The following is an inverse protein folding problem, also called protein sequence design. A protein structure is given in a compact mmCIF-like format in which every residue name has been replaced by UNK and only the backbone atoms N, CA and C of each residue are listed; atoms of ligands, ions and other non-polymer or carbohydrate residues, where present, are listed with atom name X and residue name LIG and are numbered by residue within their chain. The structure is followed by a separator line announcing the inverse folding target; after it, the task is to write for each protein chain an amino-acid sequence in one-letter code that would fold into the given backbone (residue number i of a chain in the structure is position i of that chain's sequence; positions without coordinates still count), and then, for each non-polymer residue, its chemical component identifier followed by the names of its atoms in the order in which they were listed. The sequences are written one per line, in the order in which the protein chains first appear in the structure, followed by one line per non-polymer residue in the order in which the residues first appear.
data_IF_140797753332
#
_entry.id   IF_140797753332
#
_cell.length_a   1.000
_cell.length_b   1.000
_cell.length_c   1.000
_cell.angle_alpha   90.00
_cell.angle_beta   90.00
_cell.angle_gamma   90.00
#
_symmetry.space_group_name_H-M   'P 1'
#
loop_
_entity.id
_entity.type
_entity.pdbx_description
1 polymer ?
#
# COMPACT_ATOMS: atom_id res chain seq x y z
N UNK A 1 0.19 -6.31 19.16
CA UNK A 1 -1.50 -6.06 20.08
C UNK A 1 -1.89 -5.44 18.22
N UNK A 2 -2.95 -5.46 17.35
CA UNK A 2 -3.45 -5.56 16.17
C UNK A 2 -3.49 -4.53 16.87
N UNK A 3 -3.64 -3.20 16.36
CA UNK A 3 -4.77 -1.84 16.21
C UNK A 3 -5.57 -1.35 14.82
N UNK A 4 -6.53 -1.11 15.37
CA UNK A 4 -7.49 -0.20 14.27
C UNK A 4 -7.26 0.91 13.95
N UNK A 5 -7.85 1.31 12.68
CA UNK A 5 -7.45 2.74 12.12
C UNK A 5 -7.63 3.67 13.47
N UNK A 6 -8.89 3.51 13.61
CA UNK A 6 -9.43 4.98 14.79
C UNK A 6 -8.63 5.18 15.89
N UNK A 7 -7.91 3.39 16.50
CA UNK A 7 -6.93 3.63 17.71
C UNK A 7 -5.54 4.26 17.37
N UNK A 8 -4.97 4.05 16.54
CA UNK A 8 -4.02 4.54 15.83
C UNK A 8 -4.04 6.34 15.62
N UNK A 9 -5.56 6.79 15.11
CA UNK A 9 -5.38 8.06 15.01
C UNK A 9 -5.80 8.58 16.18
N UNK A 10 -5.95 8.07 17.22
CA UNK A 10 -6.22 8.35 18.30
C UNK A 10 -5.20 8.26 19.45
N UNK A 11 -4.49 7.72 19.11
CA UNK A 11 -3.17 7.56 19.44
C UNK A 11 -1.84 8.78 18.83
N UNK A 12 -2.00 9.32 17.66
CA UNK A 12 -1.53 10.17 17.30
C UNK A 12 -1.96 11.77 17.44
N UNK A 13 -3.01 11.75 17.66
CA UNK A 13 -4.01 12.82 18.07
C UNK A 13 -3.87 13.32 19.73
N UNK A 14 -3.53 12.20 20.59
CA UNK A 14 -3.03 11.75 21.88
C UNK A 14 -1.49 12.67 22.07
N UNK A 15 -0.86 12.24 21.28
CA UNK A 15 0.64 12.85 21.61
C UNK A 15 0.89 14.16 20.79
N UNK A 16 -0.13 14.44 20.30
CA UNK A 16 0.13 15.97 19.74
C UNK A 16 -0.61 16.67 20.40
N UNK A 17 -1.72 16.30 21.10
CA UNK A 17 -2.61 17.72 21.73
C UNK A 17 -1.81 18.46 22.78
N UNK A 18 -1.03 17.79 23.91
CA UNK A 18 -0.11 18.56 24.06
C UNK A 18 0.81 19.57 23.94
N UNK A 19 1.04 19.67 22.44
CA UNK A 19 2.14 21.05 21.62
C UNK A 19 1.43 21.95 21.14
N UNK A 20 -0.16 21.84 20.83
CA UNK A 20 -1.06 22.26 19.86
C UNK A 20 -2.12 23.32 21.19
N UNK A 21 -2.00 24.43 20.50
CA UNK A 21 -2.89 25.37 21.43
C UNK A 21 -4.43 24.87 21.36
N UNK A 22 -5.20 25.03 22.45
CA UNK A 22 -6.75 24.72 22.81
C UNK A 22 -7.16 25.39 21.27
N UNK A 23 -7.13 26.18 20.48
CA UNK A 23 -7.78 26.55 19.17
C UNK A 23 -7.24 25.69 18.28
N UNK A 24 -6.24 24.93 18.49
CA UNK A 24 -5.94 24.42 16.90
C UNK A 24 -6.86 22.78 17.06
N UNK A 25 -8.12 22.43 15.94
CA UNK A 25 -8.78 21.59 15.35
C UNK A 25 -8.13 20.86 14.85
N UNK A 26 -7.64 19.77 15.46
CA UNK A 26 -6.95 18.63 13.99
C UNK A 26 -8.40 18.07 13.88
N UNK A 27 -8.45 17.62 12.51
CA UNK A 27 -9.13 17.28 11.96
C UNK A 27 -9.06 15.46 11.56
N UNK A 28 -9.76 14.55 12.31
CA UNK A 28 -9.20 12.67 12.36
C UNK A 28 -9.37 12.44 10.65
N UNK A 29 -10.13 13.19 9.92
CA UNK A 29 -9.83 12.79 8.65
C UNK A 29 -8.18 13.13 7.86
N UNK A 30 -7.95 14.35 8.15
CA UNK A 30 -6.49 14.85 7.73
C UNK A 30 -5.85 14.05 8.91
N UNK A 31 -5.68 13.44 10.23
CA UNK A 31 -4.59 12.60 10.60
C UNK A 31 -4.66 10.95 10.25
N UNK A 32 -5.89 10.35 9.38
CA UNK A 32 -6.03 9.67 8.92
C UNK A 32 -5.49 9.25 7.36
N UNK A 33 -5.68 10.39 6.65
CA UNK A 33 -4.63 10.73 5.33
C UNK A 33 -3.05 10.56 5.54
N UNK A 34 -2.90 11.34 6.82
CA UNK A 34 -1.35 11.06 6.91
C UNK A 34 -0.89 9.75 7.50
N UNK A 35 -1.84 8.90 8.08
CA UNK A 35 -1.66 7.61 8.59
C UNK A 35 -1.51 6.48 7.30
N UNK A 36 -2.53 6.33 6.62
CA UNK A 36 -2.72 6.09 5.12
C UNK A 36 -1.12 6.57 4.36
N UNK A 37 -0.48 7.59 4.33
CA UNK A 37 0.70 7.94 3.48
C UNK A 37 1.48 7.26 3.67
N UNK A 38 1.74 7.44 5.21
CA UNK A 38 2.74 6.95 5.97
C UNK A 38 2.61 5.21 5.81
N UNK A 39 1.79 4.63 5.94
CA UNK A 39 2.12 2.97 5.90
C UNK A 39 2.31 2.95 3.85
N UNK A 40 2.29 3.62 3.39
CA UNK A 40 2.71 3.38 2.04
C UNK A 40 4.03 3.44 1.82
N UNK A 41 4.12 4.61 2.70
CA UNK A 41 5.89 4.94 2.42
C UNK A 41 6.36 3.50 3.77
N UNK A 42 6.25 2.56 4.68
CA UNK A 42 6.63 2.16 5.61
C UNK A 42 6.64 0.10 4.21
N UNK A 43 5.11 0.31 3.61
CA UNK A 43 5.44 -0.98 2.81
C UNK A 43 6.25 -0.76 1.95
N UNK A 44 6.60 0.32 0.69
CA UNK A 44 8.05 0.09 0.07
C UNK A 44 9.30 0.19 0.31
N UNK A 45 9.28 0.90 1.94
CA UNK A 45 10.71 0.51 2.69
C UNK A 45 11.02 -1.10 3.07
N UNK A 46 9.97 -1.51 3.42
CA UNK A 46 9.70 -3.22 4.01
C UNK A 46 10.01 -3.95 2.09
N UNK A 47 9.51 -3.41 1.37
CA UNK A 47 9.44 -4.29 -0.16
C UNK A 47 11.20 -4.12 -0.40
N UNK A 48 11.45 -2.96 -0.08
CA UNK A 48 13.21 -2.84 -0.57
C UNK A 48 14.12 -2.82 -0.11
N UNK A 49 13.62 -3.20 1.47
CA UNK A 49 14.50 -4.14 2.30
C UNK A 49 14.40 -6.24 2.10
N UNK A 50 13.28 -6.20 1.18
CA UNK A 50 13.43 -7.72 1.30
C UNK A 50 12.82 -9.01 1.88
N UNK A 51 12.14 -7.31 3.11
CA UNK A 51 11.39 -8.05 4.58
C UNK A 51 10.17 -9.28 3.70
N UNK A 52 9.39 -10.01 4.06
CA UNK A 52 8.20 -10.36 4.07
C UNK A 52 6.92 -9.65 4.16
N UNK A 53 6.35 -9.51 3.33
CA UNK A 53 4.91 -8.77 2.60
C UNK A 53 3.57 -8.98 3.77
N UNK A 54 4.04 -10.16 3.93
CA UNK A 54 2.76 -11.11 4.44
C UNK A 54 1.45 -10.12 5.23
N UNK A 55 2.27 -9.64 6.00
CA UNK A 55 1.03 -8.61 6.56
C UNK A 55 0.57 -7.77 6.67
N UNK A 56 0.56 -6.73 5.34
CA UNK A 56 0.33 -6.05 4.45
C UNK A 56 -0.38 -6.20 3.66
N UNK A 57 -1.34 -7.87 3.01
CA UNK A 57 -2.15 -7.95 2.26
C UNK A 57 -3.55 -8.17 3.11
N UNK A 58 -4.19 -7.61 2.07
CA UNK A 58 -5.56 -7.74 2.84
C UNK A 58 -6.86 -9.06 1.48
N UNK A 59 -7.54 -9.61 1.84
CA UNK A 59 -8.28 -10.14 1.30
C UNK A 59 -9.70 -9.19 0.78
N UNK A 60 -10.43 -9.27 -0.50
CA UNK A 60 -11.05 -8.57 -0.75
C UNK A 60 -11.78 -9.87 -2.22
N UNK A 61 -13.30 -10.26 -2.10
CA UNK A 61 -13.85 -10.85 -2.36
C UNK A 61 -15.35 -9.59 -3.41
N UNK A 62 -14.84 -10.12 -4.68
CA UNK A 62 -15.84 -9.30 -5.43
C UNK A 62 -16.65 -10.52 -6.22
N UNK A 63 -17.96 -9.93 -6.85
CA UNK A 63 -18.88 -10.37 -7.55
C UNK A 63 -18.24 -10.24 -9.12
N UNK A 64 -18.15 -11.36 -9.54
CA UNK A 64 -17.56 -11.42 -10.98
C UNK A 64 -18.15 -10.91 -11.99
N UNK A 65 -17.95 -9.13 -12.32
CA UNK A 65 -17.43 -8.79 -13.69
C UNK A 65 -18.61 -8.50 -14.65
N UNK A 66 -18.66 -6.97 -15.06
CA UNK A 66 -19.26 -6.38 -15.76
C UNK A 66 -18.64 -7.36 -17.33
N UNK A 67 -18.99 -8.07 -18.35
CA UNK A 67 -19.09 -8.50 -19.26
C UNK A 67 -19.33 -6.74 -20.48
N UNK A 68 -18.44 -6.45 -20.91
CA UNK A 68 -18.48 -5.18 -22.27
C UNK A 68 -18.46 -5.58 -23.40
N UNK A 69 -19.77 -5.82 -24.20
CA UNK A 69 -20.06 -6.30 -25.68
C UNK A 69 -19.79 -5.48 -26.39
N UNK A 70 -19.65 -4.11 -26.10
CA UNK A 70 -19.93 -2.56 -26.98
C UNK A 70 -19.43 -1.69 -26.33
N UNK A 71 -17.85 -0.93 -26.57
CA UNK A 71 -17.42 -0.02 -26.33
C UNK A 71 -17.71 1.25 -27.19
N UNK A 72 -18.03 2.31 -26.46
CA UNK A 72 -18.52 3.62 -27.21
C UNK A 72 -17.19 4.69 -27.30
N UNK A 73 -16.27 4.69 -28.70
CA UNK A 73 -15.40 5.67 -28.57
C UNK A 73 -15.77 6.41 -30.05
N UNK A 74 -15.85 7.94 -29.26
CA UNK A 74 -15.76 9.45 -30.28
C UNK A 74 -17.05 8.95 -30.67
N UNK A 75 -18.60 8.42 -30.28
CA UNK A 75 -19.78 8.41 -30.56
C UNK A 75 -20.54 6.85 -31.50
N UNK A 76 -18.64 5.60 -32.08
CA UNK A 76 -19.04 5.09 -32.49
C UNK A 76 -19.09 3.47 -31.51
N UNK A 77 -19.96 3.00 -31.81
CA UNK A 77 -20.43 1.63 -31.17
C UNK A 77 -19.76 0.27 -31.59
N UNK A 78 -18.52 0.16 -30.70
CA UNK A 78 -17.85 -1.22 -31.48
C UNK A 78 -18.15 -2.64 -30.63
N UNK A 79 -18.61 -3.56 -31.22
CA UNK A 79 -18.83 -4.75 -31.06
C UNK A 79 -17.99 -5.43 -30.62
N UNK A 80 -17.73 -6.32 -29.52
CA UNK A 80 -16.69 -6.99 -28.92
C UNK A 80 -17.08 -8.22 -29.21
N UNK A 81 -16.40 -9.31 -30.09
CA UNK A 81 -16.83 -10.72 -30.46
C UNK A 81 -16.91 -11.33 -29.05
N UNK A 82 -15.60 -11.33 -28.55
CA UNK A 82 -15.33 -12.18 -27.31
C UNK A 82 -15.63 -11.33 -25.78
N UNK A 83 -16.26 -11.62 -25.03
CA UNK A 83 -16.55 -11.25 -23.73
C UNK A 83 -15.50 -11.21 -23.10
N UNK A 84 -15.26 -9.92 -22.85
CA UNK A 84 -14.01 -9.52 -21.80
C UNK A 84 -14.64 -9.33 -20.24
N UNK A 85 -13.61 -10.02 -19.60
CA UNK A 85 -14.17 -9.65 -17.95
C UNK A 85 -13.31 -8.99 -17.47
N UNK A 86 -13.53 -8.31 -16.70
CA UNK A 86 -12.81 -7.31 -15.63
C UNK A 86 -13.43 -6.84 -14.31
N UNK A 87 -12.81 -6.92 -13.25
CA UNK A 87 -12.76 -6.49 -12.23
C UNK A 87 -12.46 -4.75 -11.73
N UNK A 88 -13.07 -3.78 -11.47
CA UNK A 88 -12.05 -2.72 -10.88
C UNK A 88 -12.17 -3.33 -9.47
N UNK A 89 -10.55 -2.90 -9.14
CA UNK A 89 -10.22 -2.99 -7.76
C UNK A 89 -9.63 -1.68 -7.00
N UNK A 90 -9.15 -1.36 -5.86
CA UNK A 90 -8.75 -0.46 -5.51
C UNK A 90 -7.69 -0.53 -5.43
N UNK A 91 -6.37 1.13 -5.84
CA UNK A 91 -5.32 1.23 -6.07
C UNK A 91 -4.43 0.23 -5.74
N UNK A 92 -3.68 -0.22 -6.19
CA UNK A 92 -2.33 -0.35 -5.20
C UNK A 92 -1.48 -0.06 -5.07
N UNK A 93 -0.55 -0.18 -3.76
CA UNK A 93 0.78 0.34 -3.64
C UNK A 93 1.64 0.39 -4.91
N UNK A 94 2.25 1.58 -5.11
CA UNK A 94 2.80 2.19 -6.32
C UNK A 94 4.20 1.54 -5.67
N UNK A 95 5.04 1.26 -6.93
CA UNK A 95 6.65 0.44 -6.36
C UNK A 95 6.89 -0.57 -6.10
N UNK A 96 6.10 -1.54 -5.88
CA UNK A 96 6.37 -2.76 -5.16
C UNK A 96 6.01 -4.27 -6.32
N UNK A 97 6.21 -3.83 -7.56
CA UNK A 97 5.88 -4.49 -9.05
C UNK A 97 5.00 -5.24 -8.44
N UNK A 98 5.14 -6.99 -8.79
CA UNK A 98 4.51 -7.81 -8.45
C UNK A 98 4.23 -8.55 -7.62
N UNK A 99 4.83 -7.92 -6.08
CA UNK A 99 4.15 -8.06 -4.97
C UNK A 99 2.91 -7.46 -4.50
N UNK A 100 1.96 -6.38 -5.09
CA UNK A 100 1.05 -6.21 -4.89
C UNK A 100 -0.22 -6.67 -4.79
N UNK A 101 -0.11 -7.80 -5.61
CA UNK A 101 -1.06 -8.86 -5.56
C UNK A 101 -0.41 -10.64 -5.37
N UNK A 102 -0.95 -11.16 -4.29
CA UNK A 102 -0.55 -12.47 -4.09
C UNK A 102 -1.36 -13.00 -4.22
N UNK A 103 -2.49 -13.35 -4.47
CA UNK A 103 -3.55 -14.12 -5.24
C UNK A 103 -4.51 -13.45 -5.96
N UNK A 104 -4.64 -13.74 -7.46
CA UNK A 104 -6.46 -13.29 -7.94
C UNK A 104 -6.71 -14.97 -8.47
N UNK A 105 -8.33 -15.61 -7.95
CA UNK A 105 -8.42 -16.58 -8.45
C UNK A 105 -9.97 -16.54 -7.80
N UNK A 106 -10.29 -17.87 -8.16
CA UNK A 106 -11.42 -18.27 -7.81
C UNK A 106 -11.85 -18.06 -6.14
N UNK A 107 -13.11 -18.04 -6.13
CA UNK A 107 -13.71 -17.92 -4.24
C UNK A 107 -13.27 -18.55 -3.46
N UNK A 108 -13.29 -19.55 -3.60
CA UNK A 108 -12.90 -20.87 -2.92
C UNK A 108 -11.78 -21.33 -2.92
N UNK A 109 -10.70 -20.36 -3.34
CA UNK A 109 -9.32 -20.82 -3.34
C UNK A 109 -8.63 -22.03 -4.06
N UNK A 110 -9.59 -22.87 -4.95
CA UNK A 110 -9.59 -23.92 -5.40
C UNK A 110 -8.47 -23.33 -6.86
N UNK A 111 -8.26 -22.44 -7.41
CA UNK A 111 -8.01 -21.95 -8.81
C UNK A 111 -7.43 -20.64 -8.83
N UNK A 112 -5.92 -20.27 -8.90
CA UNK A 112 -5.25 -19.21 -8.98
C UNK A 112 -5.04 -19.08 -10.73
N UNK A 113 -5.28 -17.97 -10.67
CA UNK A 113 -4.98 -17.18 -12.06
C UNK A 113 -3.57 -16.51 -12.50
N UNK A 114 -3.01 -16.94 -13.38
CA UNK A 114 -1.71 -16.66 -13.83
C UNK A 114 -1.98 -15.44 -14.06
N UNK A 115 -0.76 -14.21 -13.43
CA UNK A 115 -0.78 -13.11 -13.55
C UNK A 115 0.37 -12.79 -14.78
N UNK A 116 -0.28 -12.29 -15.58
CA UNK A 116 0.84 -12.00 -17.12
C UNK A 116 1.35 -10.33 -17.42
N UNK A 117 2.20 -9.94 -18.01
CA UNK A 117 2.62 -8.98 -18.72
C UNK A 117 0.90 -8.50 -19.54
N UNK A 118 1.14 -6.75 -19.69
CA UNK A 118 0.16 -6.99 -20.64
C UNK A 118 0.35 -7.52 -22.17
N UNK A 119 1.53 -7.16 -22.71
CA UNK A 119 2.24 -8.13 -23.37
C UNK A 119 1.87 -9.65 -23.99
N UNK A 120 2.36 -10.13 -22.93
CA UNK A 120 1.61 -11.65 -22.94
C UNK A 120 0.60 -11.94 -23.01
N UNK A 121 -0.38 -11.46 -21.80
CA UNK A 121 -1.74 -11.07 -21.96
C UNK A 121 -2.41 -11.05 -23.27
N UNK A 122 -1.93 -10.14 -23.79
CA UNK A 122 -2.14 -9.97 -25.48
C UNK A 122 -1.96 -11.38 -26.29
N UNK A 123 -0.80 -11.88 -25.96
CA UNK A 123 -0.44 -13.12 -27.07
C UNK A 123 -1.09 -14.43 -26.79
N UNK A 124 -1.35 -14.46 -25.72
CA UNK A 124 -1.72 -15.64 -24.45
C UNK A 124 -2.58 -16.80 -25.80
N UNK A 125 -3.44 -16.39 -26.32
CA UNK A 125 -3.75 -17.07 -27.52
C UNK A 125 -3.39 -17.71 -28.74
N UNK A 126 -2.06 -17.48 -28.81
CA UNK A 126 -1.05 -18.21 -29.31
C UNK A 126 0.04 -18.72 -28.40
N UNK A 127 -0.34 -19.09 -28.07
CA UNK A 127 0.61 -19.81 -26.84
C UNK A 127 0.00 -21.26 -26.80
N UNK A 128 0.59 -22.81 -27.53
CA UNK A 128 0.46 -24.01 -27.32
C UNK A 128 0.02 -24.57 -26.19
N UNK A 129 0.32 -24.13 -25.31
CA UNK A 129 0.29 -24.80 -23.83
C UNK A 129 -0.64 -24.12 -22.74
N UNK A 130 -0.27 -22.93 -22.71
CA UNK A 130 -1.05 -21.85 -21.66
C UNK A 130 -2.44 -20.74 -22.22
N UNK A 131 -2.37 -21.61 -23.39
CA UNK A 131 -3.97 -20.45 -24.28
C UNK A 131 -4.85 -20.82 -23.63
N UNK A 132 -5.11 -22.02 -22.89
CA UNK A 132 -6.48 -22.19 -21.84
C UNK A 132 -6.50 -21.46 -20.28
N UNK A 133 -5.33 -21.97 -20.09
CA UNK A 133 -4.87 -21.19 -18.74
C UNK A 133 -5.65 -19.78 -18.26
N UNK A 134 -6.56 -19.49 -17.38
CA UNK A 134 -6.44 -18.60 -16.54
C UNK A 134 -5.44 -17.82 -16.05
N UNK A 135 -5.39 -16.71 -16.72
CA UNK A 135 -4.66 -15.13 -16.50
C UNK A 135 -5.42 -14.19 -16.38
N UNK A 136 -4.84 -12.95 -15.72
CA UNK A 136 -4.90 -11.52 -15.77
C UNK A 136 -3.85 -11.09 -15.81
N UNK A 137 -4.01 -9.86 -16.26
CA UNK A 137 -2.97 -8.77 -16.07
C UNK A 137 -3.72 -7.54 -15.50
N UNK A 138 -3.09 -6.64 -14.62
CA UNK A 138 -3.38 -5.74 -13.85
C UNK A 138 -2.60 -4.40 -14.53
N UNK A 139 -3.81 -3.02 -14.85
CA UNK A 139 -3.90 -1.93 -15.38
C UNK A 139 -4.62 -0.48 -14.76
N UNK A 140 -4.48 -0.20 -14.25
CA UNK A 140 -4.84 1.24 -13.47
C UNK A 140 -6.25 1.17 -12.96
N UNK A 141 -5.66 -0.07 -11.90
CA UNK A 141 -6.78 -0.63 -10.76
C UNK A 141 -8.01 -1.28 -11.39
N UNK A 142 -7.77 -1.93 -12.70
CA UNK A 142 -8.42 -2.88 -12.94
C UNK A 142 -7.83 -4.36 -13.80
N UNK A 143 -8.56 -5.49 -13.41
CA UNK A 143 -7.80 -6.90 -13.26
C UNK A 143 -8.76 -7.33 -14.35
N UNK A 144 -7.89 -7.18 -15.61
CA UNK A 144 -8.44 -7.87 -16.66
C UNK A 144 -7.92 -9.68 -17.16
N UNK A 145 -9.42 -10.25 -17.07
CA UNK A 145 -9.42 -11.82 -17.01
C UNK A 145 -9.34 -12.43 -18.04
N UNK A 146 -8.78 -13.28 -18.58
CA UNK A 146 -9.20 -14.69 -19.85
C UNK A 146 -9.25 -15.85 -19.43
N UNK A 147 -9.83 -16.66 -19.92
CA UNK A 147 -9.70 -18.02 -19.74
C UNK A 147 -10.63 -18.45 -18.32
N UNK A 148 -11.72 -17.49 -18.07
CA UNK A 148 -12.07 -17.41 -16.70
C UNK A 148 -13.53 -18.10 -16.91
N UNK A 149 -14.01 -18.99 -17.38
CA UNK A 149 -15.13 -19.53 -17.73
C UNK A 149 -15.85 -19.81 -16.25
N UNK A 150 -17.05 -18.83 -16.45
CA UNK A 150 -18.47 -19.67 -15.62
C UNK A 150 -17.58 -19.35 -14.19
N UNK A 151 -16.96 -18.34 -13.73
CA UNK A 151 -16.91 -17.49 -12.52
C UNK A 151 -17.43 -16.44 -12.29
N UNK A 152 -18.08 -16.90 -11.10
CA UNK A 152 -19.33 -15.77 -10.66
C UNK A 152 -18.56 -15.01 -9.69
N UNK A 153 -17.99 -15.48 -8.76
CA UNK A 153 -16.93 -14.61 -8.05
C UNK A 153 -15.06 -15.11 -7.62
N UNK A 154 -14.73 -13.80 -7.71
CA UNK A 154 -13.31 -13.55 -7.34
C UNK A 154 -12.89 -13.13 -6.31
N UNK A 155 -11.80 -14.05 -5.91
CA UNK A 155 -10.87 -13.61 -4.35
C UNK A 155 -9.68 -12.90 -4.91
N UNK A 156 -9.44 -11.66 -4.57
CA UNK A 156 -7.91 -11.19 -4.33
C UNK A 156 -7.37 -10.46 -3.74
N UNK A 157 -6.23 -11.24 -3.03
CA UNK A 157 -5.66 -10.94 -2.12
C UNK A 157 -4.25 -10.05 -2.63
N UNK A 158 -4.38 -8.64 -1.92
CA UNK A 158 -3.61 -7.84 -2.39
C UNK A 158 -2.83 -6.57 -1.35
N UNK A 159 -2.08 -5.58 -1.40
CA UNK A 159 -1.55 -5.08 -0.41
C UNK A 159 -2.30 -3.43 -1.55
N UNK A 160 -3.35 -2.74 -0.64
CA UNK A 160 -4.24 -1.88 -1.42
C UNK A 160 -3.53 -0.26 -0.83
N UNK A 161 -3.77 0.54 -1.90
CA UNK A 161 -2.90 2.07 -1.25
C UNK A 161 -3.33 2.77 0.00
N UNK A 162 -4.92 2.76 -0.48
CA UNK A 162 -6.28 3.00 0.75
C UNK A 162 -6.83 1.96 1.18
N UNK A 163 -6.62 1.30 2.42
CA UNK A 163 -7.47 0.08 2.95
C UNK A 163 -8.92 0.66 3.15
N UNK A 164 -9.19 1.62 3.28
CA UNK A 164 -10.68 2.32 3.26
C UNK A 164 -11.15 2.37 2.42
N UNK A 165 -10.92 2.01 0.88
CA UNK A 165 -11.44 1.90 -0.36
C UNK A 165 -11.47 0.67 -0.31
N UNK A 166 -11.45 -0.35 0.82
CA UNK A 166 -11.80 -2.09 0.65
C UNK A 166 -13.91 -2.00 1.02
N UNK A 167 -14.48 -3.04 0.34
CA UNK A 167 -15.49 -2.90 0.94
C UNK A 167 -15.63 -3.71 2.24
N UNK A 168 -16.06 -3.25 3.04
CA UNK A 168 -16.46 -3.98 4.36
C UNK A 168 -15.44 -3.78 5.35
N UNK A 169 -14.38 -2.24 4.83
CA UNK A 169 -13.37 -2.13 6.26
C UNK A 169 -14.11 -0.66 6.93
N UNK A 170 -13.70 -0.99 8.25
CA UNK A 170 -14.41 -0.35 8.92
C UNK A 170 -13.58 0.14 9.91
N UNK A 171 -13.09 1.36 10.23
CA UNK A 171 -12.03 2.23 10.63
C UNK A 171 -11.68 1.91 12.49
N UNK A 172 -13.04 1.46 13.19
CA UNK A 172 -13.28 1.39 14.58
C UNK A 172 -12.80 -0.44 14.67
N UNK A 173 -13.18 -1.41 14.27
CA UNK A 173 -13.35 -2.57 14.00
C UNK A 173 -12.34 -3.36 13.27
N UNK A 174 -12.33 -3.13 11.78
CA UNK A 174 -11.14 -3.57 10.77
C UNK A 174 -9.53 -3.26 11.72
N UNK A 175 -8.92 -4.57 11.66
CA UNK A 175 -7.21 -4.67 11.95
C UNK A 175 -7.11 -3.89 10.55
N UNK A 176 -5.73 -2.71 11.64
CA UNK A 176 -5.40 -1.83 10.33
C UNK A 176 -4.35 -2.82 9.59
N UNK A 177 -3.92 -3.22 8.31
CA UNK A 177 -3.22 -4.04 7.53
C UNK A 177 -1.63 -2.98 7.51
N UNK A 178 -1.08 -3.26 8.42
CA UNK A 178 0.36 -2.89 8.81
C UNK A 178 0.89 -3.89 10.04
N UNK A 179 2.32 -4.53 10.22
CA UNK A 179 3.19 -5.14 10.91
C UNK A 179 2.63 -4.55 12.54
N UNK A 180 2.40 -5.41 13.56
CA UNK A 180 2.76 -4.37 14.57
C UNK A 180 3.81 -3.73 15.44
N UNK A 181 5.28 -4.43 14.50
CA UNK A 181 6.42 -4.07 14.80
C UNK A 181 6.59 -2.79 14.09
N UNK A 182 6.15 -2.30 12.99
CA UNK A 182 5.50 -0.96 12.49
C UNK A 182 4.74 -0.42 12.87
N UNK A 183 3.91 -0.54 13.72
CA UNK A 183 2.81 0.99 14.28
C UNK A 183 3.57 1.58 14.75
N UNK A 184 4.19 1.66 16.02
CA UNK A 184 4.96 2.46 16.70
C UNK A 184 5.80 3.77 15.62
N UNK A 185 6.57 3.02 14.77
CA UNK A 185 7.12 3.45 13.95
C UNK A 185 6.00 4.74 12.77
N UNK A 186 4.89 3.95 12.78
CA UNK A 186 4.09 4.42 12.17
C UNK A 186 3.50 5.93 12.48
N UNK A 187 3.22 5.46 13.98
CA UNK A 187 2.88 6.48 15.06
C UNK A 187 3.68 8.09 15.31
N UNK A 188 4.88 7.79 15.75
CA UNK A 188 6.10 8.07 15.57
C UNK A 188 6.36 9.06 14.25
N UNK A 189 5.90 8.85 13.10
CA UNK A 189 6.78 9.59 11.71
C UNK A 189 5.30 10.31 11.43
N UNK A 190 4.17 9.82 12.11
CA UNK A 190 2.87 10.92 11.88
C UNK A 190 2.76 11.54 12.29
N UNK A 191 3.28 11.72 14.15
CA UNK A 191 2.77 13.08 14.97
C UNK A 191 4.44 13.71 14.74
N UNK A 192 5.50 13.49 14.34
CA UNK A 192 6.52 14.32 13.50
C UNK A 192 5.79 15.32 12.07
N UNK A 193 5.63 14.39 10.98
CA UNK A 193 4.79 15.14 9.98
C UNK A 193 3.91 16.30 10.71
N UNK A 194 2.96 15.99 11.63
CA UNK A 194 1.88 16.85 12.21
C UNK A 194 2.62 17.69 13.16
N UNK A 195 3.30 17.66 13.85
CA UNK A 195 3.77 19.09 14.46
C UNK A 195 4.71 19.72 13.76
N UNK A 196 5.42 19.70 12.37
CA UNK A 196 5.98 19.84 11.78
C UNK A 196 5.18 20.85 10.54
N UNK A 197 4.00 20.42 10.21
CA UNK A 197 2.93 21.20 9.51
C UNK A 197 2.15 22.22 10.46
N UNK A 198 2.02 22.26 11.58
CA UNK A 198 1.32 23.30 12.51
C UNK A 198 2.24 23.99 12.58
N UNK A 199 3.50 24.17 12.17
CA UNK A 199 4.45 24.85 12.71
C UNK A 199 4.78 25.54 14.19
N UNK A 200 4.75 24.23 15.40
CA UNK A 200 5.30 24.03 16.10
C UNK A 200 6.64 24.14 16.06
N UNK A 201 7.35 25.14 16.84
CA UNK A 201 9.12 25.25 17.24
C UNK A 201 9.39 23.81 17.48
N UNK A 202 10.29 22.85 16.28
CA UNK A 202 10.82 21.86 16.62
C UNK A 202 11.67 22.31 18.34
N UNK A 203 11.88 21.70 19.54
CA UNK A 203 12.53 21.76 20.27
C UNK A 203 13.76 21.38 20.08
N UNK A 204 14.72 22.42 19.75
CA UNK A 204 15.96 21.82 19.06
C UNK A 204 17.02 21.45 20.26
N UNK A 205 16.36 21.60 21.37
CA UNK A 205 16.88 20.70 22.47
C UNK A 205 17.41 19.56 23.14
N UNK A 206 15.84 18.91 22.90
CA UNK A 206 15.49 17.73 23.28
C UNK A 206 15.42 16.91 21.89
N UNK A 207 15.52 17.10 20.31
CA UNK A 207 15.77 16.21 19.55
C UNK A 207 17.10 16.02 19.30
N UNK A 208 18.38 17.48 20.14
CA UNK A 208 19.67 16.55 19.53
C UNK A 208 20.67 15.73 20.04
N UNK A 209 19.91 15.27 20.66
CA UNK A 209 20.52 13.56 21.93
C UNK A 209 19.90 12.89 20.85
N UNK A 210 21.03 12.78 19.40
CA UNK A 210 20.83 11.70 18.70
C UNK A 210 22.16 11.64 18.23
N UNK A 211 22.66 10.49 18.63
CA UNK A 211 24.52 10.51 19.26
C UNK A 211 25.42 10.80 17.96
N UNK A 212 25.93 11.88 17.71
CA UNK A 212 26.68 12.05 16.80
C UNK A 212 27.77 12.87 16.86
N UNK A 213 28.09 13.48 18.61
CA UNK A 213 28.83 14.62 18.77
C UNK A 213 29.75 14.34 19.94
N UNK A 214 30.31 12.90 20.10
CA UNK A 214 31.10 12.51 20.72
C UNK A 214 31.86 11.28 20.01
N UNK A 215 32.45 11.75 18.89
CA UNK A 215 33.47 10.60 18.21
C UNK A 215 34.10 12.08 18.51
N UNK A 216 34.81 12.01 19.76
CA UNK A 216 36.62 12.60 20.09
C UNK A 216 37.38 12.01 19.30
N UNK A 217 37.72 12.60 18.60
CA UNK A 217 39.00 12.11 17.22
C UNK A 217 40.39 12.71 18.08
N UNK A 218 40.63 11.58 18.50
CA UNK A 218 42.68 11.44 19.15
C UNK A 218 43.14 12.36 18.39
N UNK A 219 43.47 13.43 18.82
CA UNK A 219 44.55 14.27 18.47
C UNK A 219 45.98 14.00 18.96
N UNK A 220 46.73 12.54 18.69
CA UNK A 220 47.90 12.22 18.05
C UNK A 220 48.42 11.94 17.29
N UNK A 221 48.69 12.75 16.12
CA UNK A 221 49.42 12.68 15.06
C UNK A 221 49.81 14.25 14.60
N UNK A 222 49.39 15.58 15.35
CA UNK A 222 50.07 16.62 15.10
C UNK A 222 51.97 17.01 15.46
N UNK A 223 52.40 15.97 15.99
CA UNK A 223 53.94 16.32 16.43
C UNK A 223 54.67 15.64 15.62
N UNK A 224 54.64 14.90 14.81
CA UNK A 224 55.66 13.95 13.85
C UNK A 224 56.59 14.66 12.74
N UNK A 225 55.81 16.25 12.64
CA UNK A 225 56.76 16.88 11.28
C UNK A 225 57.05 18.10 11.79
N UNK A 226 57.60 18.47 13.09
CA UNK A 226 58.82 19.14 13.36
C UNK A 226 59.49 19.30 14.19
N UNK A 227 60.60 17.88 13.82
CA UNK A 227 62.20 17.54 14.52
C UNK A 227 62.39 16.95 13.39
N UNK A 228 63.34 17.39 12.13
CA UNK A 228 64.79 16.87 11.89
C UNK A 228 65.16 15.94 11.35
#
# INVERSE_FOLDING_TARGET
MEKTLQRITYSCIRQVKPRLSDDSLLSDKWVKDQIVAVRNILIRETHNSKATMDQFYQEIQYPAIQSVNSVSIGGLTFHLDDKKWYVTIPSTVADIGWSDLKFVGDWDYTRSYNRLTFDAFRLIDYDRYTSTDPCYTYVESSLKLRNTYGVENITVIGIFEDPRNIEGFDDKTSIFPLPDVLIPKLELIVTKNILEKMAVPVDIVNDRIDNTQNVVVPTAQKELKQQG
#
